data_IF_342824429206
#
_entry.id   IF_342824429206
#
_cell.length_a   1.000
_cell.length_b   1.000
_cell.length_c   1.000
_cell.angle_alpha   90.00
_cell.angle_beta   90.00
_cell.angle_gamma   90.00
#
_symmetry.space_group_name_H-M   'P 1'
#
loop_
_entity.id
_entity.type
_entity.pdbx_description
1 polymer ?
#
# COMPACT_ATOMS: atom_id res chain seq x y z
N UNK A 1 13.81 -8.97 20.96
CA UNK A 1 14.28 -7.67 19.94
C UNK A 1 14.44 -7.94 18.71
N UNK A 2 14.65 -8.59 17.79
CA UNK A 2 13.92 -8.44 15.79
C UNK A 2 12.63 -8.03 15.88
N UNK A 3 11.79 -8.87 16.56
CA UNK A 3 10.00 -9.22 16.59
C UNK A 3 9.44 -7.71 17.37
N UNK A 4 10.17 -7.07 18.07
CA UNK A 4 9.87 -5.91 18.35
C UNK A 4 9.75 -4.93 18.11
N UNK A 5 11.02 -4.35 17.14
CA UNK A 5 11.10 -3.87 16.49
C UNK A 5 10.33 -3.46 14.91
N UNK A 6 9.90 -5.08 14.53
CA UNK A 6 8.64 -4.89 12.96
C UNK A 6 7.58 -4.26 14.23
N UNK A 7 7.25 -5.18 15.39
CA UNK A 7 5.79 -4.27 15.71
C UNK A 7 5.39 -3.34 16.15
N UNK A 8 6.79 -2.62 16.82
CA UNK A 8 6.61 -0.90 16.66
C UNK A 8 7.00 -0.31 15.30
N UNK A 9 7.50 -1.00 14.31
CA UNK A 9 7.38 -0.69 12.68
C UNK A 9 5.68 -0.34 12.26
N UNK A 10 5.41 -1.59 12.56
CA UNK A 10 4.22 -1.88 12.14
C UNK A 10 3.06 -0.48 12.91
N UNK A 11 3.51 -0.35 14.24
CA UNK A 11 2.23 0.34 15.07
C UNK A 11 2.68 2.26 14.34
N UNK A 12 3.74 2.29 14.29
CA UNK A 12 4.09 3.54 13.26
C UNK A 12 3.84 3.83 11.70
N UNK A 13 3.69 3.02 11.34
CA UNK A 13 3.02 3.11 10.34
C UNK A 13 1.64 2.79 9.72
N UNK A 14 1.06 2.18 11.01
CA UNK A 14 -0.55 1.90 11.16
C UNK A 14 -0.97 4.13 12.06
N UNK A 15 -0.22 4.35 12.79
CA UNK A 15 -0.35 5.68 13.41
C UNK A 15 -0.25 6.74 12.15
N UNK A 16 0.73 6.40 11.17
CA UNK A 16 0.89 6.98 9.99
C UNK A 16 -0.62 7.20 9.12
N UNK A 17 -0.69 5.79 8.70
CA UNK A 17 -2.11 5.78 7.81
C UNK A 17 -3.35 6.51 8.40
N UNK A 18 -3.46 6.17 9.51
CA UNK A 18 -4.51 6.51 10.48
C UNK A 18 -4.12 8.90 10.47
N UNK A 19 -2.94 8.97 10.70
CA UNK A 19 -3.18 10.32 10.61
C UNK A 19 -3.06 10.95 9.51
N UNK A 20 -2.37 10.17 8.28
CA UNK A 20 -2.69 10.79 6.47
C UNK A 20 -4.07 10.72 6.19
N UNK A 21 -5.03 9.55 6.82
CA UNK A 21 -6.56 9.61 6.47
C UNK A 21 -7.15 10.42 7.19
N UNK A 22 -7.09 11.06 8.46
CA UNK A 22 -7.59 11.85 9.47
C UNK A 22 -7.68 13.38 8.96
N UNK A 23 -6.07 13.80 8.54
CA UNK A 23 -5.70 14.71 7.86
C UNK A 23 -6.34 14.95 6.08
N UNK A 24 -6.75 13.67 5.54
CA UNK A 24 -7.73 13.25 4.42
C UNK A 24 -9.17 13.80 4.17
N UNK A 25 -10.05 13.34 5.53
CA UNK A 25 -11.24 13.52 6.17
C UNK A 25 -11.37 14.99 6.01
N UNK A 26 -10.81 15.71 6.06
CA UNK A 26 -11.45 17.59 5.77
C UNK A 26 -11.51 18.10 3.98
N UNK A 27 -10.97 16.96 3.31
CA UNK A 27 -11.07 16.97 1.89
C UNK A 27 -13.25 16.42 2.03
N UNK A 28 -13.86 17.28 1.52
CA UNK A 28 -15.21 16.82 1.53
C UNK A 28 -15.18 15.52 0.40
N UNK A 29 -16.42 14.97 0.18
CA UNK A 29 -16.67 13.92 -0.70
C UNK A 29 -16.78 14.02 -2.21
N UNK A 30 -15.76 15.37 -2.38
CA UNK A 30 -14.90 15.54 -3.62
C UNK A 30 -13.49 14.86 -3.91
N UNK A 31 -13.15 13.87 -2.86
CA UNK A 31 -12.05 13.07 -2.99
C UNK A 31 -12.18 12.35 -4.22
N UNK A 32 -11.57 12.41 -5.09
CA UNK A 32 -10.91 12.01 -6.33
C UNK A 32 -10.51 10.35 -6.28
N UNK A 33 -9.85 9.97 -4.92
CA UNK A 33 -9.09 9.14 -4.84
C UNK A 33 -9.56 8.76 -3.61
N UNK A 34 -9.65 7.05 -2.78
CA UNK A 34 -9.72 6.78 -2.02
C UNK A 34 -8.46 6.71 -1.05
N UNK A 35 -7.06 5.92 -1.53
CA UNK A 35 -5.81 6.31 -1.02
C UNK A 35 -5.53 7.47 -0.75
N UNK A 36 -4.75 8.24 0.13
CA UNK A 36 -3.94 9.02 0.76
C UNK A 36 -2.79 9.79 0.04
N UNK A 37 -1.92 8.91 0.39
CA UNK A 37 -0.82 8.83 -1.18
C UNK A 37 -1.17 9.11 -2.57
N UNK A 38 -2.04 8.65 -3.05
CA UNK A 38 -2.33 8.94 -4.18
C UNK A 38 -3.23 10.40 -4.48
N UNK A 39 -4.09 10.95 -3.82
CA UNK A 39 -4.14 12.28 -3.51
C UNK A 39 -3.23 13.06 -3.31
N UNK A 40 -2.22 12.88 -2.45
CA UNK A 40 -0.92 13.90 -2.55
C UNK A 40 -0.29 14.18 -3.49
N UNK A 41 0.48 12.80 -4.30
CA UNK A 41 0.45 12.68 -5.74
C UNK A 41 -0.16 13.42 -6.64
N UNK A 42 -1.64 13.30 -6.35
CA UNK A 42 -2.35 14.01 -7.64
C UNK A 42 -2.54 15.40 -7.53
N UNK A 43 -2.83 16.47 -5.79
CA UNK A 43 -2.59 17.36 -5.69
C UNK A 43 -0.82 18.10 -5.95
N UNK A 44 0.40 17.00 -5.87
CA UNK A 44 1.28 17.80 -6.12
C UNK A 44 1.45 17.71 -7.85
N UNK A 45 1.38 16.82 -8.51
CA UNK A 45 0.84 16.58 -9.61
C UNK A 45 0.09 18.41 -10.13
N UNK A 46 -1.52 17.87 -9.82
CA UNK A 46 -1.87 19.55 -10.05
C UNK A 46 -0.89 20.89 -10.22
N UNK A 47 0.21 20.63 -8.96
CA UNK A 47 0.60 21.96 -8.38
C UNK A 47 2.10 21.85 -9.63
N UNK A 48 2.53 20.44 -10.71
CA UNK A 48 3.56 21.16 -11.15
C UNK A 48 3.06 21.49 -12.57
N UNK A 49 4.27 21.54 -13.18
CA UNK A 49 4.22 22.01 -14.81
C UNK A 49 3.88 21.06 -15.95
N UNK A 50 2.69 20.23 -15.46
CA UNK A 50 2.39 19.08 -16.55
C UNK A 50 1.34 20.01 -17.62
N UNK A 51 1.35 19.39 -18.64
CA UNK A 51 0.62 19.83 -19.78
C UNK A 51 -0.40 19.18 -19.20
N UNK A 52 -2.10 19.66 -19.85
CA UNK A 52 -3.33 18.52 -19.70
C UNK A 52 -3.24 17.42 -19.91
N UNK A 53 -2.79 17.06 -21.22
CA UNK A 53 -2.42 15.17 -21.60
C UNK A 53 -1.75 14.75 -20.68
N UNK A 54 -0.37 15.26 -20.21
CA UNK A 54 -0.06 14.49 -19.27
C UNK A 54 -0.26 14.44 -17.74
N UNK A 55 -0.84 15.77 -17.56
CA UNK A 55 -2.13 15.33 -16.23
C UNK A 55 -3.33 14.42 -16.80
N UNK A 56 -4.10 14.41 -17.73
CA UNK A 56 -4.93 13.17 -17.95
C UNK A 56 -3.92 11.81 -17.85
N UNK A 57 -2.87 11.28 -18.61
CA UNK A 57 -2.18 10.45 -18.41
C UNK A 57 -2.05 9.78 -17.31
N UNK A 58 -1.29 10.98 -16.54
CA UNK A 58 -0.83 10.50 -15.18
C UNK A 58 -1.87 10.26 -13.51
N UNK A 59 -3.23 11.01 -14.20
CA UNK A 59 -4.83 10.41 -13.45
C UNK A 59 -4.75 8.90 -14.02
N UNK A 60 -4.54 8.15 -15.02
CA UNK A 60 -5.07 6.59 -15.24
C UNK A 60 -4.05 6.31 -14.64
N UNK A 61 -2.75 6.74 -14.63
CA UNK A 61 -1.60 5.75 -14.26
C UNK A 61 -2.50 5.73 -12.32
N UNK A 62 -2.77 6.89 -11.85
CA UNK A 62 -3.11 6.67 -10.46
C UNK A 62 -3.68 5.89 -10.17
N UNK A 63 -5.10 6.21 -10.95
CA UNK A 63 -6.72 4.89 -10.57
C UNK A 63 -5.76 3.47 -11.13
N UNK A 64 -4.77 3.23 -11.94
CA UNK A 64 -4.27 1.98 -11.73
C UNK A 64 -3.54 1.78 -10.74
N UNK A 65 -2.63 2.72 -10.30
CA UNK A 65 -2.04 2.25 -8.83
C UNK A 65 -2.79 2.15 -7.57
N UNK A 66 -3.73 3.01 -7.32
CA UNK A 66 -5.18 2.84 -6.24
C UNK A 66 -5.41 1.30 -6.69
N UNK A 67 -5.83 0.97 -7.82
CA UNK A 67 -6.21 -0.78 -7.61
C UNK A 67 -5.12 -1.54 -7.37
N UNK A 68 -3.94 -1.44 -7.50
CA UNK A 68 -2.79 -1.93 -7.22
C UNK A 68 -2.64 -2.03 -6.05
N UNK A 69 -2.81 -1.06 -5.15
CA UNK A 69 -2.71 -0.85 -3.60
C UNK A 69 -4.03 -1.57 -2.98
N UNK A 70 -5.19 -1.06 -3.37
CA UNK A 70 -6.33 -2.29 -2.90
C UNK A 70 -5.92 -3.62 -3.07
N UNK A 71 -5.38 -4.21 -3.62
CA UNK A 71 -5.51 -5.55 -4.31
C UNK A 71 -4.42 -6.04 -3.46
N UNK A 72 -3.33 -5.29 -3.16
CA UNK A 72 -2.02 -5.50 -1.83
C UNK A 72 -2.71 -5.37 -0.53
N UNK A 73 -3.41 -4.74 -0.01
CA UNK A 73 -4.41 -4.42 0.95
C UNK A 73 -5.02 -5.77 1.55
N UNK A 74 -5.88 -6.10 0.13
CA UNK A 74 -6.96 -7.32 0.07
C UNK A 74 -5.82 -7.97 0.78
N UNK A 75 -4.86 -8.71 -0.44
CA UNK A 75 -4.30 -9.81 0.20
C UNK A 75 -3.28 -9.65 0.80
N UNK A 76 -3.19 -8.41 2.26
CA UNK A 76 -2.75 -8.25 3.56
C UNK A 76 -3.87 -8.99 4.88
N UNK A 77 -5.27 -8.65 4.27
CA UNK A 77 -6.21 -9.01 5.30
C UNK A 77 -5.88 -10.67 5.29
N UNK A 78 -6.28 -10.79 4.16
CA UNK A 78 -6.34 -12.35 3.84
C UNK A 78 -5.28 -12.87 4.43
N UNK A 79 -3.65 -12.62 4.52
CA UNK A 79 -2.48 -13.14 5.29
C UNK A 79 -3.06 -13.18 6.94
N UNK A 80 -3.62 -12.20 7.31
CA UNK A 80 -3.43 -11.68 8.60
C UNK A 80 -4.56 -12.93 9.33
N UNK A 81 -5.63 -13.07 8.12
CA UNK A 81 -6.19 -14.10 8.56
C UNK A 81 -6.41 -15.58 8.50
N UNK A 82 -5.21 -16.00 7.43
CA UNK A 82 -4.40 -17.13 7.47
C UNK A 82 -3.35 -17.23 8.68
N UNK A 83 -2.74 -16.30 8.95
CA UNK A 83 -1.94 -16.21 10.30
C UNK A 83 -2.56 -16.56 11.56
N UNK A 84 -3.85 -15.88 12.08
CA UNK A 84 -4.71 -16.43 12.77
C UNK A 84 -5.32 -17.87 12.92
N UNK A 85 -5.61 -18.55 11.61
CA UNK A 85 -6.07 -19.62 11.36
C UNK A 85 -5.09 -20.73 11.40
N UNK A 86 -3.47 -20.35 11.62
CA UNK A 86 -2.60 -21.28 11.44
C UNK A 86 -2.51 -21.42 13.15
N UNK A 87 -2.27 -19.81 13.51
CA UNK A 87 -2.04 -20.10 15.30
C UNK A 87 -3.26 -20.89 16.33
N UNK A 88 -4.39 -21.27 15.62
CA UNK A 88 -5.35 -21.84 16.07
C UNK A 88 -5.14 -23.27 15.68
N UNK A 89 -4.83 -23.48 14.21
CA UNK A 89 -4.45 -24.96 14.09
C UNK A 89 -3.47 -25.73 14.95
N UNK A 90 -2.20 -25.10 14.83
CA UNK A 90 -1.10 -25.31 15.68
C UNK A 90 -1.54 -25.58 17.17
N UNK A 91 -2.54 -24.81 18.19
CA UNK A 91 -3.14 -25.47 19.37
C UNK A 91 -4.17 -26.56 19.01
N UNK A 92 -4.30 -27.66 17.99
CA UNK A 92 -4.92 -28.61 18.53
C UNK A 92 -3.73 -29.46 17.89
N UNK A 93 -2.88 -29.82 17.30
CA UNK A 93 -1.49 -30.83 17.11
C UNK A 93 -1.72 -31.91 16.40
N UNK A 94 -2.21 -31.51 15.25
CA UNK A 94 -2.12 -32.18 13.94
C UNK A 94 -1.20 -31.69 13.12
N UNK A 95 -0.19 -32.31 12.99
CA UNK A 95 1.17 -31.88 12.21
C UNK A 95 1.00 -31.99 11.23
N UNK A 96 -0.03 -32.45 9.94
CA UNK A 96 0.19 -32.74 8.84
C UNK A 96 -0.82 -31.15 8.46
N UNK A 97 -1.76 -31.40 9.08
CA UNK A 97 -2.75 -30.06 8.73
C UNK A 97 -1.57 -28.67 9.02
N UNK A 98 -1.01 -28.92 9.88
CA UNK A 98 -0.22 -27.43 10.22
C UNK A 98 0.64 -27.24 9.00
N UNK A 99 1.47 -28.28 8.54
CA UNK A 99 2.31 -27.88 7.50
C UNK A 99 2.04 -27.79 5.90
N UNK A 100 0.92 -28.32 5.83
CA UNK A 100 -0.14 -27.81 4.90
C UNK A 100 -0.29 -26.49 4.36
N UNK A 101 -0.84 -25.86 5.96
CA UNK A 101 -1.41 -24.33 5.99
C UNK A 101 -0.27 -24.02 6.18
N UNK A 102 0.39 -24.31 6.86
CA UNK A 102 2.01 -23.59 7.18
C UNK A 102 2.97 -23.18 5.43
N UNK A 103 2.38 -23.97 4.25
CA UNK A 103 2.90 -23.77 3.08
C UNK A 103 2.37 -22.54 2.55
N UNK A 104 0.77 -23.05 2.14
CA UNK A 104 0.17 -22.25 1.74
C UNK A 104 -0.02 -20.29 2.60
N UNK A 105 0.64 -20.32 3.73
CA UNK A 105 0.82 -19.07 4.15
C UNK A 105 1.98 -18.49 3.76
N UNK A 106 3.13 -19.33 3.58
CA UNK A 106 4.59 -18.81 2.64
C UNK A 106 3.94 -18.29 1.97
N UNK A 107 3.89 -19.25 0.82
CA UNK A 107 3.09 -18.35 -0.64
C UNK A 107 2.32 -16.76 -0.78
N UNK A 108 1.11 -17.66 0.35
CA UNK A 108 0.18 -16.04 0.54
C UNK A 108 1.49 -14.58 0.82
N UNK A 109 1.89 -15.30 1.89
CA UNK A 109 3.56 -14.39 2.53
C UNK A 109 4.31 -13.37 1.33
N UNK A 110 5.14 -14.12 0.84
CA UNK A 110 5.65 -14.39 -0.55
C UNK A 110 4.91 -13.01 -1.66
N UNK A 111 4.07 -13.69 -2.16
CA UNK A 111 2.94 -12.94 -3.20
C UNK A 111 2.69 -11.23 -2.50
N UNK A 112 2.43 -11.36 -1.23
CA UNK A 112 1.73 -9.94 -0.35
C UNK A 112 3.33 -9.17 -0.47
N UNK A 113 4.55 -9.98 0.01
CA UNK A 113 5.32 -8.74 0.04
C UNK A 113 5.92 -8.28 -1.54
N UNK A 114 5.81 -9.14 -2.70
CA UNK A 114 6.15 -8.60 -3.86
C UNK A 114 5.44 -7.78 -4.67
N UNK A 115 3.90 -8.06 -4.00
CA UNK A 115 3.14 -6.72 -4.22
C UNK A 115 3.37 -5.43 -3.72
N UNK A 116 3.54 -6.02 -1.86
CA UNK A 116 3.72 -4.31 -1.37
C UNK A 116 5.32 -3.81 -1.78
N UNK A 117 6.21 -4.73 -2.59
CA UNK A 117 7.23 -3.84 -3.39
C UNK A 117 7.58 -2.95 -4.25
N UNK A 118 6.21 -4.05 -5.46
CA UNK A 118 5.61 -3.66 -6.55
C UNK A 118 4.97 -2.13 -6.16
N UNK A 119 4.45 -2.06 -5.37
CA UNK A 119 3.70 -0.91 -5.09
C UNK A 119 4.28 0.33 -4.54
N UNK A 120 5.50 -0.02 -3.45
CA UNK A 120 6.10 0.71 -3.19
C UNK A 120 7.32 1.51 -4.45
N UNK A 121 7.94 0.26 -5.23
CA UNK A 121 8.75 1.07 -6.46
C UNK A 121 7.53 2.24 -7.29
N UNK A 122 6.70 1.78 -7.45
CA UNK A 122 5.11 2.99 -8.24
C UNK A 122 5.48 3.64 -7.90
N UNK A 123 5.06 4.04 -6.31
CA UNK A 123 4.68 4.61 -5.83
C UNK A 123 6.37 6.10 -5.72
N UNK A 124 7.32 5.33 -5.31
CA UNK A 124 8.64 6.12 -5.60
C UNK A 124 8.73 6.70 -7.36
N UNK A 125 8.69 5.95 -8.07
CA UNK A 125 8.81 6.30 -9.45
C UNK A 125 7.25 7.39 -10.01
N UNK A 126 6.12 7.41 -9.65
CA UNK A 126 5.41 8.47 -9.45
C UNK A 126 5.71 9.74 -8.82
N UNK A 127 6.38 9.85 -7.33
CA UNK A 127 6.68 10.58 -6.50
C UNK A 127 8.08 12.24 -7.30
N UNK A 128 8.81 10.71 -8.01
CA UNK A 128 10.08 11.02 -8.72
C UNK A 128 9.80 11.77 -10.08
N UNK A 129 8.75 11.82 -10.58
CA UNK A 129 7.98 12.02 -11.77
C UNK A 129 7.46 13.56 -11.72
N UNK A 130 6.81 13.47 -10.42
CA UNK A 130 5.90 14.90 -9.64
C UNK A 130 7.26 15.75 -9.62
N UNK A 131 7.79 15.02 -8.70
CA UNK A 131 9.27 15.95 -8.56
C UNK A 131 9.98 16.82 -9.82
N UNK A 132 10.45 15.82 -11.00
CA UNK A 132 11.20 16.25 -12.02
C UNK A 132 9.92 17.31 -12.43
N UNK A 133 9.01 17.13 -12.79
CA UNK A 133 7.81 18.04 -13.33
C UNK A 133 7.38 19.63 -12.86
N UNK A 134 7.89 19.57 -11.54
CA UNK A 134 7.93 20.67 -10.64
C UNK A 134 9.86 21.46 -10.79
N UNK A 135 10.50 20.74 -11.10
CA UNK A 135 11.84 21.23 -11.02
C UNK A 135 12.23 21.37 -13.19
N UNK A 136 11.36 21.58 -13.81
CA UNK A 136 11.75 21.67 -14.91
C UNK A 136 12.29 23.11 -15.61
N UNK A 137 12.27 23.47 -14.70
CA UNK A 137 13.10 24.95 -14.92
C UNK A 137 14.45 24.79 -14.35
N UNK A 138 15.42 24.86 -15.73
CA UNK A 138 16.48 24.93 -15.74
C UNK A 138 17.12 25.05 -17.73
#
# INVERSE_FOLDING_TARGET
RHSELKDRLRDISQGLDRLQRVSHQGYGAEAEFAEPRVMDLWDLARAANFTQKELESFKEELKHFEAKIEKHNHYQKQLEISHQKLKHVESFGDQEHISRNKERYALLEEKTKELGYKVKKHLQDLSSRVSRGRHNEL
#
